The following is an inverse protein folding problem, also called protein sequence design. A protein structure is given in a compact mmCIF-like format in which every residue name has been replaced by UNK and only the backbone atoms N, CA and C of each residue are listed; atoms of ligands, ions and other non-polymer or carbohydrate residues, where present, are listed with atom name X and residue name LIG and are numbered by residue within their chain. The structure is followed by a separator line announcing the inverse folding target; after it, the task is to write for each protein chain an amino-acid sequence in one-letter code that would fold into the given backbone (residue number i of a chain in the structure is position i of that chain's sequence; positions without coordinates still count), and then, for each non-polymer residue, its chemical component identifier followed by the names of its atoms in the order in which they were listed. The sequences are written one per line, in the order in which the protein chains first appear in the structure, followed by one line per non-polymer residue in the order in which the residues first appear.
data_IF_992042872083
#
_entry.id   IF_992042872083
#
_cell.length_a   1.000
_cell.length_b   1.000
_cell.length_c   1.000
_cell.angle_alpha   90.00
_cell.angle_beta   90.00
_cell.angle_gamma   90.00
#
_symmetry.space_group_name_H-M   'P 1'
#
loop_
_entity.id
_entity.type
_entity.pdbx_description
1 polymer ?
#
# COMPACT_ATOMS: atom_id res chain seq x y z
N UNK A 1 -3.28 -0.47 11.66
CA UNK A 1 -3.91 0.26 10.27
C UNK A 1 -2.85 1.56 10.54
N UNK A 2 -3.39 2.73 11.95
CA UNK A 2 -3.11 3.67 12.01
C UNK A 2 -1.05 4.17 11.83
N UNK A 3 -0.62 3.59 12.31
CA UNK A 3 1.50 3.26 11.98
C UNK A 3 1.60 3.48 10.53
N UNK A 4 1.02 2.44 10.15
CA UNK A 4 1.30 2.14 8.47
C UNK A 4 0.98 3.67 7.50
N UNK A 5 -0.53 4.05 7.65
CA UNK A 5 -0.99 5.20 6.89
C UNK A 5 0.21 6.47 7.47
N UNK A 6 0.87 6.39 8.38
CA UNK A 6 1.53 7.44 9.10
C UNK A 6 2.96 7.46 8.05
N UNK A 7 3.28 5.96 8.26
CA UNK A 7 4.30 5.35 7.10
C UNK A 7 4.25 5.55 5.95
N UNK A 8 3.13 5.22 5.39
CA UNK A 8 2.88 5.47 3.75
C UNK A 8 2.91 6.96 3.54
N UNK A 9 2.46 8.15 4.25
CA UNK A 9 2.40 9.63 3.58
C UNK A 9 3.89 9.65 3.94
N UNK A 10 4.97 9.26 4.61
CA UNK A 10 5.95 9.99 4.50
C UNK A 10 7.01 9.26 3.26
N UNK A 11 6.23 8.14 2.54
CA UNK A 11 7.10 7.97 0.80
C UNK A 11 5.93 8.67 0.03
N UNK A 12 7.67 9.73 -0.53
CA UNK A 12 7.03 10.46 -1.95
C UNK A 12 7.63 9.69 -2.89
N UNK A 13 8.33 8.77 -2.80
CA UNK A 13 8.82 8.25 -4.33
C UNK A 13 7.81 6.78 -4.82
N UNK A 14 7.51 7.15 -5.75
CA UNK A 14 6.34 6.11 -6.86
C UNK A 14 6.69 4.94 -6.74
N UNK A 15 8.26 4.79 -7.06
CA UNK A 15 8.73 3.63 -6.79
C UNK A 15 9.25 2.89 -5.73
N UNK A 16 9.15 3.18 -4.74
CA UNK A 16 8.99 3.26 -3.16
C UNK A 16 7.51 2.11 -3.29
N UNK A 17 6.50 3.17 -3.78
CA UNK A 17 5.03 2.77 -3.42
C UNK A 17 4.95 1.65 -4.38
N UNK A 18 4.94 1.37 -5.50
CA UNK A 18 4.91 0.40 -6.41
C UNK A 18 5.61 -0.76 -5.75
N UNK A 19 7.06 -1.13 -5.24
CA UNK A 19 7.45 -2.00 -4.28
C UNK A 19 6.95 -2.76 -3.38
N UNK A 20 6.53 -1.52 -3.18
CA UNK A 20 5.73 -1.89 -1.37
C UNK A 20 4.60 -2.50 -1.78
N UNK A 21 3.91 -2.30 -2.98
CA UNK A 21 3.03 -2.78 -2.89
C UNK A 21 2.86 -4.19 -3.30
N UNK A 22 4.10 -4.45 -4.34
CA UNK A 22 4.31 -6.02 -4.96
C UNK A 22 4.32 -6.34 -4.01
N UNK A 23 5.31 -6.25 -2.41
CA UNK A 23 5.78 -7.05 -1.49
C UNK A 23 3.97 -7.49 -0.43
N UNK A 24 3.38 -6.79 -0.60
CA UNK A 24 2.16 -6.98 0.21
C UNK A 24 1.22 -7.96 -0.49
N UNK A 25 0.96 -7.73 -2.22
CA UNK A 25 0.53 -9.01 -3.26
C UNK A 25 1.20 -10.04 -2.69
N UNK A 26 2.45 -10.50 -2.35
CA UNK A 26 2.86 -11.75 -2.14
C UNK A 26 2.59 -12.40 -0.82
N UNK A 27 2.52 -11.39 0.43
CA UNK A 27 1.81 -11.34 1.26
C UNK A 27 0.74 -12.40 1.12
N UNK A 28 -0.32 -11.76 0.30
CA UNK A 28 -1.73 -12.36 0.11
C UNK A 28 -1.77 -13.76 -0.46
N UNK A 29 -0.36 -14.12 -0.79
CA UNK A 29 -0.32 -15.87 -1.83
C UNK A 29 -0.28 -16.98 -0.41
N UNK A 30 0.18 -16.52 0.68
CA UNK A 30 0.37 -16.96 1.88
C UNK A 30 -0.75 -17.25 2.11
N UNK A 31 -0.26 -19.29 2.20
CA UNK A 31 -1.80 -20.41 1.98
C UNK A 31 -2.09 -20.50 3.82
N UNK A 32 -1.56 -20.09 4.76
CA UNK A 32 -1.28 -20.03 5.91
C UNK A 32 -2.58 -18.51 6.51
N UNK A 33 -2.82 -17.67 5.28
CA UNK A 33 -3.60 -16.51 5.70
C UNK A 33 -4.81 -16.32 6.02
N UNK A 34 -5.21 -16.37 7.40
CA UNK A 34 -6.51 -16.16 7.49
C UNK A 34 -7.24 -14.89 6.29
N UNK A 35 -8.85 -15.13 6.48
CA UNK A 35 -9.51 -13.97 5.94
C UNK A 35 -9.37 -12.68 6.59
N UNK A 36 -9.30 -12.60 7.38
CA UNK A 36 -8.96 -11.18 8.57
C UNK A 36 -7.72 -10.66 8.20
N UNK A 37 -6.85 -11.37 7.94
CA UNK A 37 -5.44 -10.63 7.59
C UNK A 37 -5.63 -10.15 5.85
N UNK A 38 -6.28 -11.46 5.24
CA UNK A 38 -6.16 -10.40 3.87
C UNK A 38 -6.85 -9.71 3.84
N UNK A 39 -8.08 -9.33 4.12
CA UNK A 39 -8.68 -8.11 4.47
C UNK A 39 -8.19 -7.29 4.92
N UNK A 40 -7.22 -7.44 5.78
CA UNK A 40 -5.71 -6.02 6.03
C UNK A 40 -4.84 -5.67 4.74
N UNK A 41 -4.77 -6.94 4.27
CA UNK A 41 -3.70 -6.57 3.23
C UNK A 41 -4.05 -5.96 2.22
N UNK A 42 -4.96 -6.36 1.99
CA UNK A 42 -6.17 -5.44 0.73
C UNK A 42 -6.52 -4.05 0.70
N UNK A 43 -6.68 -3.74 2.08
CA UNK A 43 -7.22 -2.44 2.69
C UNK A 43 -5.44 -1.77 2.74
N UNK A 44 -4.63 -2.25 2.87
CA UNK A 44 -3.28 -1.53 2.57
C UNK A 44 -2.74 -1.14 1.40
N UNK A 45 -3.16 -2.25 0.00
CA UNK A 45 -3.15 -1.88 -1.51
C UNK A 45 -3.95 -0.97 -1.55
N UNK A 46 -4.91 -1.06 -1.52
CA UNK A 46 -5.84 0.25 -1.40
C UNK A 46 -5.40 1.63 -1.05
N UNK A 47 -4.75 1.76 -0.40
CA UNK A 47 -4.48 3.08 1.00
C UNK A 47 -3.02 3.08 -0.14
N UNK A 48 -2.42 2.29 -0.83
CA UNK A 48 -0.40 2.66 -1.37
C UNK A 48 -1.30 3.00 -2.46
N UNK A 49 -2.57 2.66 -3.55
CA UNK A 49 -3.01 3.21 -4.80
C UNK A 49 -3.74 4.51 -4.48
N UNK A 50 -4.06 4.90 -3.46
CA UNK A 50 -4.86 6.31 -2.79
C UNK A 50 -3.84 7.05 -2.61
N UNK A 51 -2.35 7.09 -2.86
CA UNK A 51 -1.45 7.67 -2.23
C UNK A 51 -0.36 7.92 -3.27
N UNK A 52 -0.27 6.84 -4.23
CA UNK A 52 0.19 6.74 -6.00
C UNK A 52 -0.82 8.15 -6.71
N UNK A 53 -1.88 7.89 -6.47
CA UNK A 53 -2.59 8.95 -7.53
C UNK A 53 -2.79 10.43 -6.70
N UNK A 54 -2.67 10.54 -5.61
CA UNK A 54 -2.07 11.64 -5.01
C UNK A 54 -1.18 12.70 -5.25
N UNK A 55 0.02 11.57 -5.23
CA UNK A 55 1.48 12.06 -5.88
C UNK A 55 1.76 12.15 -7.25
N UNK A 56 0.50 11.33 -8.12
CA UNK A 56 0.65 11.65 -9.16
C UNK A 56 -0.25 12.83 -9.82
N UNK A 57 -1.00 13.72 -9.20
CA UNK A 57 -2.03 14.65 -9.19
C UNK A 57 -1.00 15.84 -8.30
N UNK A 58 -0.21 15.85 -7.59
CA UNK A 58 0.96 16.64 -7.01
C UNK A 58 1.79 17.20 -7.72
N UNK A 59 1.79 16.32 -9.04
CA UNK A 59 3.04 16.33 -10.04
C UNK A 59 2.57 17.30 -11.18
N UNK A 60 1.78 17.15 -11.20
CA UNK A 60 0.70 17.76 -12.34
C UNK A 60 0.83 19.57 -12.47
N UNK A 61 0.56 19.72 -10.64
CA UNK A 61 0.41 20.96 -10.27
C UNK A 61 1.62 22.21 -10.72
#
# INVERSE_FOLDING_TARGET
MRSFIHELHLISDLTQLVDLKEQIKQQVMEKELNWQYRMNLYRKVQLINERIVQLEEEKVV
#
